data_IF_893403675985
#
_entry.id   IF_893403675985
#
_cell.length_a   1.000
_cell.length_b   1.000
_cell.length_c   1.000
_cell.angle_alpha   90.00
_cell.angle_beta   90.00
_cell.angle_gamma   90.00
#
_symmetry.space_group_name_H-M   'P 1'
#
loop_
_entity.id
_entity.type
_entity.pdbx_description
1 polymer ?
#
# COMPACT_ATOMS: atom_id res chain seq x y z
N UNK A 1 16.32 29.84 41.28
CA UNK A 1 15.77 28.72 40.93
C UNK A 1 14.56 28.39 40.54
N UNK A 2 13.56 29.32 41.02
CA UNK A 2 12.39 29.85 40.19
C UNK A 2 12.17 30.32 38.95
N UNK A 3 12.72 31.28 38.35
CA UNK A 3 13.43 31.81 37.41
C UNK A 3 13.81 31.30 36.21
N UNK A 4 14.58 30.17 36.66
CA UNK A 4 15.34 29.06 35.59
C UNK A 4 14.46 28.60 35.19
N UNK A 5 13.93 27.74 36.07
CA UNK A 5 12.70 27.02 35.41
C UNK A 5 11.32 27.40 34.36
N UNK A 6 11.15 28.59 34.69
CA UNK A 6 10.20 29.71 33.90
C UNK A 6 10.93 29.91 32.62
N UNK A 7 11.98 30.46 31.84
CA UNK A 7 12.64 30.53 31.25
C UNK A 7 13.21 28.81 30.43
N UNK A 8 12.95 28.04 31.12
CA UNK A 8 13.01 26.23 30.28
C UNK A 8 11.99 25.92 30.08
N UNK A 9 10.92 26.49 30.82
CA UNK A 9 9.77 25.49 29.89
C UNK A 9 9.01 26.95 29.01
N UNK A 10 9.52 27.87 28.88
CA UNK A 10 9.08 29.12 27.95
C UNK A 10 9.48 28.48 26.73
N UNK A 11 11.44 28.32 26.45
CA UNK A 11 12.03 27.72 25.46
C UNK A 11 11.56 26.34 25.05
N UNK A 12 10.67 25.12 25.79
CA UNK A 12 10.33 24.22 25.58
C UNK A 12 9.10 24.42 24.84
N UNK A 13 8.28 25.18 24.87
CA UNK A 13 7.45 25.30 24.28
C UNK A 13 7.72 26.70 22.92
N UNK A 14 8.43 27.32 22.55
CA UNK A 14 9.20 27.72 21.50
C UNK A 14 10.05 26.83 21.02
N UNK A 15 10.47 26.29 21.08
CA UNK A 15 11.11 24.55 20.38
C UNK A 15 10.20 23.82 19.43
N UNK A 16 8.80 23.99 19.71
CA UNK A 16 7.75 22.91 18.98
C UNK A 16 7.43 24.01 18.08
N UNK A 17 7.53 24.83 17.44
CA UNK A 17 6.96 26.03 16.76
C UNK A 17 7.95 26.18 15.62
N UNK A 18 9.25 25.57 15.70
CA UNK A 18 10.55 25.77 14.85
C UNK A 18 10.58 24.69 13.92
N UNK A 19 9.64 23.56 13.49
CA UNK A 19 10.01 22.12 13.17
C UNK A 19 8.85 21.35 12.17
N UNK A 20 9.01 21.45 11.16
CA UNK A 20 8.32 20.80 9.84
C UNK A 20 6.70 20.90 9.94
N UNK A 21 6.16 21.01 8.75
CA UNK A 21 4.89 21.03 8.57
C UNK A 21 3.80 19.76 8.88
N UNK A 22 4.30 18.82 9.46
CA UNK A 22 4.00 17.19 9.83
C UNK A 22 3.61 17.20 10.59
N UNK A 23 3.95 18.04 12.30
CA UNK A 23 3.85 18.10 13.51
C UNK A 23 2.29 18.55 13.48
N UNK A 24 1.15 17.92 13.41
CA UNK A 24 0.11 18.47 14.09
C UNK A 24 0.04 18.03 15.62
N UNK A 25 -0.54 18.94 16.30
CA UNK A 25 -1.05 18.33 18.06
C UNK A 25 -1.85 16.68 17.67
N UNK A 26 -2.58 16.67 16.39
CA UNK A 26 -3.16 15.32 16.14
C UNK A 26 -2.26 14.42 15.99
N UNK A 27 -0.95 14.27 15.38
CA UNK A 27 -0.28 12.92 15.05
C UNK A 27 0.26 12.71 16.89
N UNK A 28 0.32 13.56 17.79
CA UNK A 28 0.53 13.08 18.95
C UNK A 28 -0.26 12.56 19.86
N UNK A 29 -1.67 12.10 19.53
CA UNK A 29 -2.45 11.94 20.81
C UNK A 29 -3.61 11.32 19.84
N UNK A 30 -3.53 10.45 18.19
CA UNK A 30 -4.14 9.93 17.56
C UNK A 30 -3.39 9.38 16.53
N UNK A 31 -3.56 8.21 16.15
CA UNK A 31 -3.16 7.34 15.27
C UNK A 31 -3.45 7.59 13.71
N UNK A 32 -2.97 7.41 12.37
CA UNK A 32 -3.53 7.42 11.38
C UNK A 32 -4.52 7.76 10.69
N UNK A 33 -5.06 5.98 11.17
CA UNK A 33 -6.35 5.58 10.79
C UNK A 33 -7.23 6.20 11.54
N UNK A 34 -7.33 6.34 12.84
CA UNK A 34 -8.45 7.14 13.24
C UNK A 34 -8.77 8.76 13.16
N UNK A 35 -7.58 9.99 12.88
CA UNK A 35 -7.77 11.01 11.79
C UNK A 35 -8.58 10.57 10.66
N UNK A 36 -8.09 9.31 9.75
CA UNK A 36 -8.83 9.28 8.74
C UNK A 36 -9.86 8.60 8.25
N UNK A 37 -10.25 8.32 9.39
CA UNK A 37 -11.58 7.73 9.35
C UNK A 37 -12.48 7.98 8.42
N UNK A 38 -13.17 9.67 8.35
CA UNK A 38 -14.35 9.99 7.98
C UNK A 38 -13.78 9.80 6.71
N UNK A 39 -12.83 10.06 5.40
CA UNK A 39 -12.30 10.14 4.32
C UNK A 39 -11.93 8.42 4.24
N UNK A 40 -11.63 7.39 4.66
CA UNK A 40 -11.68 5.98 4.55
C UNK A 40 -13.17 5.79 4.48
N UNK A 41 -14.09 5.98 5.03
CA UNK A 41 -15.25 5.44 5.26
C UNK A 41 -16.59 6.32 3.91
N UNK A 42 -15.81 7.27 3.75
CA UNK A 42 -16.32 8.16 2.27
C UNK A 42 -15.93 7.18 1.42
N UNK A 43 -14.81 7.05 1.19
CA UNK A 43 -13.97 6.03 0.05
C UNK A 43 -15.06 4.90 -0.55
N UNK A 44 -15.40 3.97 0.98
CA UNK A 44 -15.84 2.91 1.12
C UNK A 44 -17.32 2.63 0.78
N UNK A 45 -17.85 3.74 0.90
CA UNK A 45 -19.59 4.15 0.42
C UNK A 45 -19.23 4.58 -0.51
N UNK A 46 -18.16 5.00 -1.55
CA UNK A 46 -18.15 5.78 -2.58
C UNK A 46 -18.38 7.07 -3.10
N UNK A 47 -18.59 7.92 -1.46
CA UNK A 47 -18.95 9.08 -1.63
C UNK A 47 -17.10 10.22 -1.78
N UNK A 48 -16.75 9.85 -3.25
CA UNK A 48 -15.65 10.30 -3.33
C UNK A 48 -15.47 12.28 -3.28
N UNK A 49 -16.49 12.55 -3.44
CA UNK A 49 -16.28 13.94 -3.10
C UNK A 49 -16.40 14.81 -1.68
N UNK A 50 -17.13 13.88 -0.97
CA UNK A 50 -17.17 13.99 0.53
C UNK A 50 -15.41 13.60 0.92
N UNK A 51 -14.85 12.50 0.22
CA UNK A 51 -13.55 11.70 0.20
C UNK A 51 -12.76 13.39 0.63
N UNK A 52 -12.60 13.94 -1.14
CA UNK A 52 -11.88 15.24 -1.03
C UNK A 52 -11.58 16.26 0.00
N UNK A 53 -13.34 16.63 0.18
CA UNK A 53 -13.51 17.98 1.15
C UNK A 53 -12.64 17.37 2.66
N UNK A 54 -12.74 16.50 3.00
CA UNK A 54 -12.19 16.26 4.09
C UNK A 54 -10.23 15.63 4.15
N UNK A 55 -10.18 15.50 3.32
CA UNK A 55 -8.57 15.14 2.61
C UNK A 55 -7.43 16.57 3.48
N UNK A 56 -7.23 16.08 4.60
CA UNK A 56 -6.02 17.37 4.92
C UNK A 56 -5.17 17.85 4.53
N UNK A 57 -4.40 19.17 4.48
CA UNK A 57 -3.07 19.21 4.06
C UNK A 57 -2.20 19.11 5.08
N UNK A 58 -1.01 18.11 4.49
CA UNK A 58 -0.19 17.46 5.44
C UNK A 58 -0.14 16.67 6.62
N UNK A 59 -1.06 16.00 6.49
CA UNK A 59 -1.36 15.04 7.62
C UNK A 59 -0.17 14.05 7.90
N UNK A 60 0.22 13.27 6.82
CA UNK A 60 1.03 12.40 6.86
C UNK A 60 1.99 12.24 6.01
N UNK A 61 2.71 13.83 5.73
CA UNK A 61 3.34 14.28 4.61
C UNK A 61 3.09 13.89 3.20
N UNK A 62 3.93 14.38 2.52
CA UNK A 62 3.76 14.67 0.98
C UNK A 62 3.62 13.17 0.18
N UNK A 63 4.01 12.32 0.52
CA UNK A 63 4.24 10.98 0.07
C UNK A 63 2.86 10.48 0.29
N UNK A 64 2.14 9.88 1.85
CA UNK A 64 1.01 9.58 1.66
C UNK A 64 -0.04 10.43 1.41
N UNK A 65 -0.21 12.01 1.93
CA UNK A 65 -1.51 12.41 1.43
C UNK A 65 -1.26 12.50 0.03
N UNK A 66 -0.73 12.76 -1.08
CA UNK A 66 -0.49 12.66 -2.18
C UNK A 66 -0.99 10.90 -2.94
N UNK A 67 -0.32 9.62 -2.61
CA UNK A 67 -1.00 8.50 -2.41
C UNK A 67 -2.51 8.95 -2.43
N UNK A 68 -3.36 9.06 -0.89
CA UNK A 68 -4.65 9.02 -1.12
C UNK A 68 -5.54 10.24 -2.02
N UNK A 69 -4.82 11.41 -2.01
CA UNK A 69 -5.58 12.42 -2.92
C UNK A 69 -5.47 12.07 -4.71
N UNK A 70 -4.06 11.34 -4.76
CA UNK A 70 -4.47 10.88 -6.44
C UNK A 70 -5.33 9.72 -6.46
N UNK A 71 -6.08 8.60 -5.76
CA UNK A 71 -6.01 8.06 -5.79
C UNK A 71 -8.16 8.44 -5.80
N UNK A 72 -8.09 9.43 -5.01
CA UNK A 72 -9.71 9.91 -4.46
C UNK A 72 -9.54 10.42 -5.81
N UNK A 73 -8.71 11.28 -6.51
CA UNK A 73 -9.76 11.76 -7.57
C UNK A 73 -9.41 10.84 -9.42
N UNK A 74 -8.73 9.87 -8.65
CA UNK A 74 -9.03 8.61 -9.89
C UNK A 74 -9.86 7.74 -10.01
N UNK A 75 -10.73 8.00 -8.84
CA UNK A 75 -11.93 7.62 -8.51
C UNK A 75 -12.94 8.13 -8.95
N UNK A 76 -13.06 10.02 -8.64
CA UNK A 76 -14.06 10.59 -8.98
C UNK A 76 -13.73 11.38 -10.67
N UNK A 77 -12.87 10.57 -11.32
CA UNK A 77 -12.82 10.72 -12.26
C UNK A 77 -11.74 12.51 -12.77
N UNK A 78 -11.04 12.87 -12.15
CA UNK A 78 -10.44 13.94 -11.98
C UNK A 78 -8.97 13.56 -12.47
N UNK A 79 -8.71 13.06 -13.05
CA UNK A 79 -7.52 12.52 -14.02
C UNK A 79 -6.09 13.10 -13.80
N UNK A 80 -6.93 14.52 -14.67
CA UNK A 80 -5.68 15.27 -14.32
C UNK A 80 -4.60 16.19 -12.94
N UNK A 81 -5.46 16.18 -12.29
CA UNK A 81 -5.85 15.74 -10.47
C UNK A 81 -5.07 15.38 -10.09
N UNK A 82 -5.38 13.53 -10.36
CA UNK A 82 -4.98 12.35 -9.93
C UNK A 82 -3.07 12.06 -10.65
N UNK A 83 -3.30 12.32 -11.65
CA UNK A 83 -2.06 12.61 -12.44
C UNK A 83 -0.67 13.20 -11.55
N UNK A 84 -1.29 14.83 -11.49
CA UNK A 84 -0.86 15.60 -10.44
C UNK A 84 -0.24 15.37 -9.30
N UNK A 85 -1.18 14.55 -8.36
CA UNK A 85 -0.56 14.29 -6.97
C UNK A 85 0.00 13.10 -6.99
N UNK A 86 0.02 12.22 -7.63
CA UNK A 86 1.28 11.34 -8.16
C UNK A 86 2.21 11.50 -8.65
N UNK A 87 2.60 12.24 -9.44
CA UNK A 87 3.65 12.95 -9.39
C UNK A 87 4.45 13.25 -8.39
N UNK A 88 3.60 14.24 -7.71
CA UNK A 88 4.40 14.85 -6.60
C UNK A 88 5.00 14.19 -5.52
N UNK A 89 4.13 12.96 -5.24
CA UNK A 89 4.44 12.06 -4.59
C UNK A 89 5.76 10.93 -5.05
N UNK A 90 5.39 10.79 -6.27
CA UNK A 90 6.82 10.11 -6.84
C UNK A 90 7.83 10.76 -6.57
N UNK A 91 8.16 12.00 -6.75
CA UNK A 91 8.88 12.94 -6.83
C UNK A 91 9.50 13.05 -5.41
N UNK A 92 8.84 13.11 -4.60
CA UNK A 92 8.81 12.53 -2.80
C UNK A 92 9.84 11.46 -2.12
N UNK A 93 8.79 10.65 -2.80
CA UNK A 93 9.84 9.35 -2.85
C UNK A 93 11.02 8.79 -3.54
N UNK A 94 11.07 9.84 -4.58
CA UNK A 94 12.55 9.81 -5.02
C UNK A 94 13.24 10.28 -4.23
N UNK A 95 13.24 11.05 -3.81
CA UNK A 95 14.35 12.43 -2.55
C UNK A 95 14.36 11.28 -1.43
N UNK A 96 13.03 10.68 -0.77
CA UNK A 96 13.06 10.17 0.74
C UNK A 96 14.25 9.25 0.44
N UNK A 97 14.28 8.25 -1.10
CA UNK A 97 15.03 7.23 -1.39
C UNK A 97 16.75 7.55 -1.23
N UNK A 98 16.46 9.04 -2.45
CA UNK A 98 18.02 9.28 -2.02
C UNK A 98 18.91 9.96 -1.01
N UNK A 99 17.67 10.13 -0.10
CA UNK A 99 18.64 10.37 1.28
C UNK A 99 18.99 9.31 2.37
N UNK A 100 17.88 8.53 2.12
CA UNK A 100 18.17 7.00 2.47
C UNK A 100 19.75 6.60 2.38
N UNK A 101 19.79 6.75 0.69
CA UNK A 101 21.03 6.49 0.66
C UNK A 101 22.43 7.03 1.02
N UNK A 102 22.20 8.42 0.93
CA UNK A 102 23.17 9.00 1.82
C UNK A 102 23.60 9.06 2.92
N UNK A 103 22.06 8.83 3.79
CA UNK A 103 22.43 8.54 5.38
C UNK A 103 23.10 7.41 6.09
N UNK A 104 23.08 6.03 5.53
CA UNK A 104 23.78 4.72 5.86
C UNK A 104 25.22 5.06 6.11
N UNK A 105 25.96 6.28 5.79
CA UNK A 105 27.04 7.08 5.99
C UNK A 105 27.22 7.30 7.32
N UNK A 106 26.21 8.02 7.83
CA UNK A 106 26.00 9.10 9.04
C UNK A 106 25.08 8.30 9.89
N UNK A 107 25.56 7.44 10.84
CA UNK A 107 25.10 6.86 12.01
C UNK A 107 24.50 7.71 13.25
N UNK A 108 24.09 8.85 13.02
CA UNK A 108 22.95 9.74 14.58
C UNK A 108 21.72 9.57 14.26
N UNK A 109 21.02 8.78 14.60
CA UNK A 109 19.86 8.72 14.94
C UNK A 109 19.72 9.45 16.03
N UNK A 110 20.00 10.63 15.91
CA UNK A 110 19.00 11.45 17.53
C UNK A 110 18.52 10.47 18.89
N UNK A 111 19.19 10.26 19.71
CA UNK A 111 18.24 9.83 20.66
C UNK A 111 17.11 10.46 21.30
N UNK A 112 17.09 11.58 20.97
CA UNK A 112 15.81 12.57 21.02
C UNK A 112 14.71 12.36 20.02
N UNK A 113 14.31 11.69 18.98
CA UNK A 113 14.00 10.96 17.83
C UNK A 113 12.98 10.01 17.97
N UNK A 114 14.08 8.98 18.52
CA UNK A 114 13.39 7.84 19.43
C UNK A 114 12.68 8.16 20.34
N UNK A 115 12.79 9.20 21.26
CA UNK A 115 11.92 9.13 22.05
C UNK A 115 10.12 9.37 22.21
N UNK A 116 9.53 9.98 21.49
CA UNK A 116 8.55 10.66 21.37
C UNK A 116 7.24 9.08 20.61
N UNK A 117 7.27 8.99 19.10
CA UNK A 117 6.72 7.97 18.44
C UNK A 117 6.78 8.03 17.24
N UNK A 118 6.72 7.08 16.63
CA UNK A 118 6.41 6.76 15.12
C UNK A 118 6.45 7.48 14.23
N UNK A 119 4.95 7.89 14.54
CA UNK A 119 4.45 9.17 13.28
C UNK A 119 4.74 10.32 12.91
N UNK A 120 6.11 11.00 13.72
CA UNK A 120 7.17 11.55 13.88
C UNK A 120 7.81 11.94 12.52
N UNK A 121 8.56 10.65 12.50
CA UNK A 121 9.28 9.95 11.67
C UNK A 121 8.67 10.29 9.85
N UNK A 122 9.32 10.61 8.44
CA UNK A 122 8.91 10.42 7.75
C UNK A 122 8.22 9.10 7.09
N UNK A 123 7.05 9.10 6.71
CA UNK A 123 5.95 8.10 6.12
C UNK A 123 6.97 7.16 5.20
N UNK A 124 7.13 5.98 5.36
CA UNK A 124 8.46 5.19 4.46
C UNK A 124 6.93 4.14 3.69
N UNK A 125 6.35 4.61 2.43
CA UNK A 125 5.72 3.09 1.73
C UNK A 125 6.08 2.00 1.79
N UNK A 126 5.26 1.33 1.89
CA UNK A 126 5.29 -0.61 1.52
C UNK A 126 5.67 -0.63 -0.03
N UNK A 127 6.46 -1.82 -0.24
CA UNK A 127 6.98 -2.09 -1.69
C UNK A 127 5.75 -2.08 -2.34
N UNK A 128 4.25 -2.65 -1.96
CA UNK A 128 3.24 -2.49 -2.75
C UNK A 128 2.50 -1.40 -3.08
N UNK A 129 2.68 -0.71 -2.23
CA UNK A 129 2.41 0.91 -2.33
C UNK A 129 2.89 1.41 -3.38
N UNK A 130 4.23 1.46 -3.35
CA UNK A 130 4.77 2.22 -4.75
C UNK A 130 4.68 0.92 -5.74
N UNK A 131 3.98 -0.21 -6.09
CA UNK A 131 3.79 -0.73 -7.22
C UNK A 131 2.40 0.39 -7.74
N UNK A 132 1.97 0.48 -6.83
CA UNK A 132 0.30 0.77 -6.83
C UNK A 132 0.74 1.98 -7.55
N UNK A 133 1.32 3.30 -7.03
CA UNK A 133 1.48 4.31 -7.66
C UNK A 133 2.07 4.65 -9.38
N UNK A 134 2.69 3.62 -9.56
CA UNK A 134 3.49 3.53 -10.90
C UNK A 134 2.23 3.08 -11.40
N UNK A 135 1.27 2.13 -10.76
CA UNK A 135 0.22 1.56 -11.67
C UNK A 135 -0.66 2.63 -12.07
N UNK A 136 -1.37 3.21 -11.20
CA UNK A 136 -2.21 4.55 -11.38
C UNK A 136 -1.62 5.89 -12.13
N UNK A 137 -0.29 5.70 -12.10
CA UNK A 137 0.18 6.72 -12.82
C UNK A 137 0.22 6.39 -14.31
N UNK A 138 0.81 4.95 -14.98
CA UNK A 138 0.29 4.51 -15.83
C UNK A 138 -1.53 4.22 -16.21
N UNK A 139 -1.96 4.13 -15.41
CA UNK A 139 -3.61 4.01 -16.00
C UNK A 139 -3.93 5.78 -16.23
N UNK A 140 -3.36 6.28 -15.38
CA UNK A 140 -3.89 8.27 -16.27
C UNK A 140 -3.55 8.71 -17.34
N UNK A 141 -1.81 7.53 -17.82
CA UNK A 141 -1.37 7.83 -18.76
C UNK A 141 -2.16 7.38 -20.38
N UNK A 142 -2.86 5.78 -19.43
CA UNK A 142 -3.26 4.98 -20.77
C UNK A 142 -4.88 5.90 -20.83
N UNK A 143 -5.24 6.77 -20.12
CA UNK A 143 -6.67 7.35 -20.03
C UNK A 143 -6.58 8.01 -21.01
N UNK A 144 -5.68 9.19 -21.08
CA UNK A 144 -5.12 10.70 -22.25
C UNK A 144 -4.40 9.75 -23.12
N UNK A 145 -4.85 8.60 -23.76
CA UNK A 145 -4.37 8.12 -25.05
C UNK A 145 -2.46 7.77 -24.79
N UNK A 146 -1.88 7.85 -24.02
CA UNK A 146 -0.54 7.93 -24.07
C UNK A 146 0.52 6.04 -23.40
N UNK A 147 -0.08 5.40 -24.76
CA UNK A 147 0.78 4.35 -24.17
C UNK A 147 2.22 4.28 -24.15
N UNK A 148 3.27 5.02 -24.81
CA UNK A 148 4.78 4.87 -23.96
C UNK A 148 4.57 5.56 -22.59
N UNK A 149 4.65 6.50 -22.29
CA UNK A 149 3.98 6.92 -20.98
C UNK A 149 3.62 5.66 -20.00
N UNK A 150 2.92 5.40 -20.19
CA UNK A 150 1.90 3.97 -19.38
C UNK A 150 2.82 2.93 -19.59
N UNK A 151 3.71 2.73 -20.58
CA UNK A 151 4.59 1.62 -20.06
C UNK A 151 6.00 2.28 -19.67
N UNK A 152 6.57 3.38 -19.59
CA UNK A 152 7.39 3.88 -18.83
C UNK A 152 7.28 3.81 -17.51
N UNK A 153 5.94 3.58 -16.94
CA UNK A 153 5.65 3.85 -15.59
C UNK A 153 5.44 2.42 -15.30
N UNK A 154 4.92 1.54 -16.20
CA UNK A 154 4.74 -0.06 -15.66
C UNK A 154 6.53 -0.49 -15.42
N UNK A 155 7.48 0.20 -16.33
CA UNK A 155 9.03 -0.29 -16.14
C UNK A 155 9.52 -0.01 -14.65
N UNK A 156 9.31 1.41 -14.14
CA UNK A 156 9.69 1.80 -13.12
C UNK A 156 8.94 1.30 -12.13
N UNK A 157 7.40 1.11 -11.94
CA UNK A 157 7.19 0.04 -10.56
C UNK A 157 7.79 -1.19 -10.74
N UNK A 158 8.33 -2.06 -11.39
CA UNK A 158 8.86 -3.15 -11.06
C UNK A 158 10.32 -2.70 -10.90
N UNK A 159 10.83 -1.61 -10.89
CA UNK A 159 12.34 -1.29 -10.89
C UNK A 159 12.19 -0.80 -9.07
N UNK A 160 11.47 0.12 -8.49
CA UNK A 160 11.16 0.50 -7.40
C UNK A 160 10.22 -0.12 -6.72
N UNK A 161 10.25 -1.21 -6.88
CA UNK A 161 9.62 -2.05 -5.77
C UNK A 161 10.58 -3.50 -5.18
N UNK A 162 11.70 -3.21 -6.43
CA UNK A 162 13.11 -4.20 -6.09
C UNK A 162 13.69 -2.98 -5.01
N UNK A 163 14.10 -1.98 -5.41
CA UNK A 163 14.88 -1.05 -4.75
C UNK A 163 14.38 -1.08 -3.02
N UNK A 164 12.82 -0.84 -3.13
CA UNK A 164 12.55 -0.92 -1.92
C UNK A 164 12.66 -1.91 -1.21
N UNK A 165 12.26 -3.02 -1.76
CA UNK A 165 12.67 -4.76 -1.05
C UNK A 165 14.08 -4.75 -0.41
N UNK A 166 15.07 -4.07 -1.16
CA UNK A 166 16.35 -4.30 -0.79
C UNK A 166 16.29 -3.58 0.35
N UNK A 167 16.05 -2.34 0.10
CA UNK A 167 16.31 -1.22 1.82
C UNK A 167 15.46 -1.46 3.00
N UNK A 168 14.28 -2.59 2.91
CA UNK A 168 13.37 -3.05 4.02
C UNK A 168 14.35 -4.32 4.40
N UNK A 169 14.98 -4.75 3.68
CA UNK A 169 15.86 -6.07 3.97
C UNK A 169 17.18 -5.84 4.94
N UNK A 170 18.00 -4.65 4.23
CA UNK A 170 19.00 -4.05 5.49
C UNK A 170 18.45 -3.45 6.57
N UNK A 171 17.35 -2.60 6.72
CA UNK A 171 16.73 -2.06 7.92
C UNK A 171 16.26 -3.06 8.59
N UNK A 172 16.12 -4.34 8.66
CA UNK A 172 15.50 -5.42 9.27
C UNK A 172 16.68 -6.55 9.62
N UNK A 173 17.74 -6.39 8.92
CA UNK A 173 19.16 -6.72 9.37
C UNK A 173 19.72 -5.81 10.35
N UNK A 174 19.98 -4.49 9.93
CA UNK A 174 20.21 -3.39 11.25
C UNK A 174 19.37 -3.58 12.62
N UNK A 175 17.96 -3.94 12.45
CA UNK A 175 17.37 -3.71 13.34
C UNK A 175 17.37 -4.89 14.47
N UNK A 176 17.60 -5.83 13.87
CA UNK A 176 18.02 -7.77 14.21
C UNK A 176 19.80 -7.62 14.93
N UNK A 177 20.25 -6.60 14.54
CA UNK A 177 21.87 -6.42 15.32
C UNK A 177 21.70 -5.49 16.24
N UNK A 178 20.51 -4.12 16.03
CA UNK A 178 21.00 -3.58 17.50
C UNK A 178 20.23 -3.74 18.83
N UNK A 179 18.93 -4.79 17.94
CA UNK A 179 18.57 -5.97 19.56
C UNK A 179 19.63 -6.93 20.35
N UNK A 180 20.15 -7.48 19.18
CA UNK A 180 21.28 -8.24 19.78
C UNK A 180 22.94 -7.34 20.59
N UNK A 181 22.51 -6.41 20.37
CA UNK A 181 23.58 -5.36 20.99
C UNK A 181 22.98 -4.76 22.58
N UNK A 182 21.89 -4.93 22.86
CA UNK A 182 20.60 -4.31 23.72
C UNK A 182 20.38 -5.32 24.55
N UNK A 183 20.08 -6.66 24.19
CA UNK A 183 20.19 -8.09 24.91
C UNK A 183 18.55 -8.35 25.40
N UNK A 184 17.40 -7.38 23.99
CA UNK A 184 16.41 -7.41 23.64
C UNK A 184 15.89 -9.07 23.28
N UNK A 185 16.63 -9.92 22.97
CA UNK A 185 16.31 -11.11 21.85
C UNK A 185 15.11 -11.97 22.54
N UNK A 186 15.01 -12.27 23.86
CA UNK A 186 13.99 -12.82 24.82
C UNK A 186 12.39 -13.08 25.25
N UNK A 187 11.99 -11.11 24.81
CA UNK A 187 10.99 -10.65 24.92
C UNK A 187 10.04 -10.57 24.03
N UNK A 188 11.14 -10.61 22.94
CA UNK A 188 10.30 -9.62 21.19
C UNK A 188 9.41 -10.99 20.78
N UNK A 189 10.28 -12.25 20.78
CA UNK A 189 9.07 -13.82 20.07
C UNK A 189 7.88 -13.94 21.12
N UNK A 190 7.77 -13.31 22.02
CA UNK A 190 6.28 -13.62 23.01
C UNK A 190 5.53 -12.67 22.01
N UNK A 191 5.64 -11.68 21.99
CA UNK A 191 5.37 -10.61 21.63
C UNK A 191 4.84 -10.91 20.09
N UNK A 192 5.82 -10.98 19.09
CA UNK A 192 5.89 -11.84 17.93
C UNK A 192 4.59 -13.15 17.41
N UNK A 193 4.66 -13.62 18.55
CA UNK A 193 4.09 -15.35 18.89
C UNK A 193 2.23 -14.64 18.29
N UNK A 194 1.79 -13.16 18.77
CA UNK A 194 0.51 -12.63 18.49
C UNK A 194 0.38 -12.24 17.37
N UNK A 195 1.21 -11.87 16.45
CA UNK A 195 0.98 -11.78 15.05
C UNK A 195 1.13 -13.46 14.25
N UNK A 196 -0.21 -13.55 13.14
CA UNK A 196 -0.10 -14.68 12.30
C UNK A 196 0.77 -14.35 11.31
N UNK A 197 1.67 -15.81 11.25
CA UNK A 197 2.33 -15.72 10.21
C UNK A 197 1.61 -15.86 8.61
N UNK A 198 1.33 -14.72 8.05
CA UNK A 198 0.87 -14.32 6.85
C UNK A 198 0.68 -15.40 6.00
N UNK A 199 1.66 -16.29 6.15
CA UNK A 199 1.86 -17.26 4.95
C UNK A 199 2.76 -16.64 3.68
N UNK A 200 4.15 -17.19 3.43
CA UNK A 200 4.83 -16.90 2.86
C UNK A 200 4.59 -16.90 1.38
N UNK A 201 3.27 -16.89 0.96
CA UNK A 201 2.56 -17.24 -0.35
C UNK A 201 3.19 -16.04 -1.54
N UNK A 202 3.78 -16.53 -2.49
CA UNK A 202 3.58 -15.44 -3.55
C UNK A 202 3.10 -14.76 -3.94
N UNK A 203 1.59 -14.58 -3.58
CA UNK A 203 0.63 -14.09 -4.03
C UNK A 203 0.37 -12.38 -3.00
N UNK A 204 0.91 -12.72 -1.97
CA UNK A 204 1.14 -12.20 -0.67
C UNK A 204 2.38 -10.82 -0.81
N UNK A 205 3.34 -11.40 -1.37
CA UNK A 205 4.63 -10.72 -1.83
C UNK A 205 4.66 -9.77 -3.06
N UNK A 206 4.00 -10.37 -4.16
CA UNK A 206 4.36 -10.05 -5.66
C UNK A 206 2.61 -9.67 -6.18
N UNK A 207 2.68 -8.73 -6.77
CA UNK A 207 1.38 -8.03 -7.43
C UNK A 207 1.20 -8.14 -8.56
N UNK A 208 0.33 -9.73 -8.59
CA UNK A 208 0.11 -10.10 -10.38
C UNK A 208 -1.27 -8.82 -10.98
N UNK A 209 -1.61 -8.40 -10.74
CA UNK A 209 -2.29 -7.18 -11.53
C UNK A 209 -1.65 -6.15 -12.09
N UNK A 210 -0.36 -6.06 -11.22
CA UNK A 210 1.11 -4.79 -11.71
C UNK A 210 1.15 -5.66 -13.00
N UNK A 211 1.87 -6.83 -12.70
CA UNK A 211 2.37 -7.81 -13.90
C UNK A 211 1.35 -8.19 -15.01
N UNK A 212 0.20 -8.28 -14.33
CA UNK A 212 -0.66 -9.19 -16.16
C UNK A 212 -1.07 -7.44 -16.56
N UNK A 213 -1.51 -6.48 -16.42
CA UNK A 213 -1.08 -5.15 -16.70
C UNK A 213 -0.52 -4.73 -17.16
N UNK A 214 0.90 -4.45 -16.95
CA UNK A 214 2.40 -4.46 -17.42
C UNK A 214 2.28 -5.59 -19.02
N UNK A 215 2.60 -6.62 -18.82
CA UNK A 215 2.43 -7.80 -19.72
C UNK A 215 1.16 -7.37 -20.86
N UNK A 216 -0.38 -6.88 -20.86
CA UNK A 216 -1.39 -6.13 -21.35
C UNK A 216 -1.14 -5.02 -22.19
N UNK A 217 0.13 -4.43 -21.34
CA UNK A 217 0.94 -2.95 -22.17
C UNK A 217 2.13 -3.28 -22.93
N UNK A 218 2.77 -3.47 -22.66
CA UNK A 218 3.86 -4.57 -23.58
C UNK A 218 3.77 -4.88 -24.84
N UNK A 219 2.65 -5.82 -24.44
CA UNK A 219 1.83 -6.48 -25.76
C UNK A 219 1.20 -5.53 -26.89
N UNK A 220 0.25 -4.57 -26.19
CA UNK A 220 -0.49 -3.42 -26.80
C UNK A 220 0.70 -2.46 -27.56
N UNK A 221 2.35 -2.10 -26.95
CA UNK A 221 3.21 -1.61 -27.51
C UNK A 221 3.90 -2.40 -28.50
N UNK A 222 4.02 -3.67 -28.87
CA UNK A 222 4.61 -4.53 -29.76
C UNK A 222 5.65 -5.42 -28.74
N UNK A 223 6.02 -5.33 -27.56
CA UNK A 223 7.16 -5.68 -26.98
C UNK A 223 6.42 -6.91 -26.33
N UNK A 224 6.63 -8.10 -26.95
CA UNK A 224 6.37 -9.34 -26.95
C UNK A 224 7.13 -10.00 -26.01
N UNK A 225 8.34 -9.81 -25.90
CA UNK A 225 9.53 -10.51 -25.60
C UNK A 225 9.12 -10.05 -23.90
N UNK A 226 8.40 -8.63 -23.25
CA UNK A 226 8.45 -8.26 -22.05
C UNK A 226 7.27 -8.64 -21.66
N UNK A 227 6.52 -8.61 -22.94
CA UNK A 227 4.98 -9.22 -21.97
C UNK A 227 4.90 -10.55 -21.71
N UNK A 228 5.36 -11.35 -22.37
CA UNK A 228 6.08 -12.69 -22.08
C UNK A 228 6.14 -12.70 -20.80
N UNK A 229 7.74 -12.18 -20.55
CA UNK A 229 8.49 -12.35 -18.88
C UNK A 229 7.28 -11.66 -17.94
N UNK A 230 6.20 -10.85 -18.33
CA UNK A 230 5.47 -10.24 -17.32
C UNK A 230 4.14 -11.01 -17.19
N UNK A 231 4.11 -11.81 -18.17
CA UNK A 231 2.69 -12.75 -18.05
C UNK A 231 3.16 -13.94 -17.08
N UNK A 232 4.51 -14.50 -17.49
CA UNK A 232 5.22 -15.86 -17.01
C UNK A 232 5.32 -15.87 -15.23
N UNK A 233 5.74 -14.05 -14.80
CA UNK A 233 5.72 -13.68 -13.43
C UNK A 233 4.22 -14.01 -12.95
N UNK A 234 3.11 -13.49 -13.40
CA UNK A 234 2.09 -12.80 -12.96
C UNK A 234 1.37 -14.44 -13.05
N UNK A 235 1.83 -15.58 -14.00
CA UNK A 235 1.44 -17.02 -13.68
C UNK A 235 2.09 -17.50 -13.07
N UNK A 236 3.13 -17.05 -12.17
CA UNK A 236 3.87 -18.41 -11.14
C UNK A 236 3.34 -17.64 -9.84
N UNK A 237 2.73 -16.54 -9.75
CA UNK A 237 1.66 -15.49 -8.39
C UNK A 237 0.20 -16.34 -8.78
N UNK A 238 -0.71 -16.63 -10.02
CA UNK A 238 -1.56 -16.75 -9.28
C UNK A 238 -1.30 -17.84 -11.12
N UNK A 239 -1.64 -19.24 -10.59
CA UNK A 239 -1.45 -20.28 -11.47
C UNK A 239 -2.81 -20.73 -12.19
N UNK A 240 -3.95 -20.24 -11.46
CA UNK A 240 -5.17 -20.54 -11.65
C UNK A 240 -5.97 -19.87 -12.68
N UNK A 241 -5.40 -18.13 -12.15
CA UNK A 241 -5.93 -17.06 -13.27
C UNK A 241 -6.49 -17.46 -14.41
N UNK A 242 -7.30 -17.84 -15.54
CA UNK A 242 -7.83 -17.97 -16.82
C UNK A 242 -7.06 -17.00 -17.58
N UNK A 243 -6.91 -15.64 -17.40
CA UNK A 243 -6.71 -14.52 -18.13
C UNK A 243 -5.83 -14.66 -18.18
N UNK A 244 -4.47 -14.75 -17.36
CA UNK A 244 -3.22 -14.68 -17.31
C UNK A 244 -2.52 -16.10 -18.00
N UNK A 245 -3.56 -17.05 -17.78
CA UNK A 245 -3.14 -18.64 -18.47
C UNK A 245 -3.37 -18.52 -20.13
N UNK A 246 -4.12 -17.99 -20.57
CA UNK A 246 -4.69 -17.44 -21.89
C UNK A 246 -3.73 -16.84 -22.66
N UNK A 247 -3.28 -15.15 -21.97
CA UNK A 247 -2.02 -14.71 -22.73
C UNK A 247 -1.06 -15.11 -22.53
N UNK A 248 -0.34 -15.61 -21.44
CA UNK A 248 0.83 -16.21 -21.19
C UNK A 248 0.77 -17.29 -22.55
N UNK A 249 -0.12 -18.41 -22.93
CA UNK A 249 0.26 -19.08 -23.92
C UNK A 249 0.03 -18.71 -25.39
N UNK A 250 -1.05 -17.32 -25.25
CA UNK A 250 -1.09 -16.69 -26.78
C UNK A 250 0.17 -16.12 -27.39
N UNK A 251 0.82 -15.77 -25.94
CA UNK A 251 2.31 -14.77 -26.44
C UNK A 251 3.33 -15.65 -26.62
N UNK A 252 3.41 -16.91 -25.69
CA UNK A 252 4.48 -17.90 -26.47
C UNK A 252 4.18 -18.73 -27.93
N UNK A 253 3.17 -18.15 -28.07
CA UNK A 253 3.00 -19.24 -29.51
C UNK A 253 3.43 -17.98 -30.56
N UNK A 254 3.01 -16.68 -29.96
CA UNK A 254 3.31 -15.49 -31.37
C UNK A 254 5.69 -15.35 -31.00
N UNK A 255 5.26 -15.72 -30.35
CA UNK A 255 7.46 -15.77 -30.40
C UNK A 255 7.33 -16.70 -30.48
N UNK A 256 6.98 -18.02 -31.25
CA UNK A 256 7.58 -19.44 -31.35
C UNK A 256 8.19 -20.20 -29.96
N UNK A 257 8.11 -19.99 -29.02
CA UNK A 257 8.22 -20.57 -27.63
C UNK A 257 7.41 -22.12 -27.52
N UNK A 258 7.96 -22.59 -28.36
CA UNK A 258 7.50 -23.95 -28.83
C UNK A 258 7.36 -25.01 -27.74
N UNK A 259 8.82 -24.77 -27.24
CA UNK A 259 8.84 -25.81 -25.68
C UNK A 259 7.88 -25.27 -24.30
N UNK A 260 8.34 -24.12 -24.33
CA UNK A 260 7.06 -23.64 -23.08
C UNK A 260 5.82 -23.66 -23.58
N UNK A 261 4.97 -23.80 -24.90
CA UNK A 261 4.03 -23.55 -24.99
C UNK A 261 3.54 -25.22 -24.86
N UNK A 262 4.23 -26.26 -25.32
CA UNK A 262 4.13 -27.17 -25.06
C UNK A 262 3.87 -27.63 -23.36
N UNK A 263 5.05 -27.30 -22.92
CA UNK A 263 4.77 -27.49 -21.19
C UNK A 263 3.60 -26.91 -20.55
N UNK A 264 3.10 -25.66 -20.78
CA UNK A 264 1.85 -25.17 -20.56
C UNK A 264 0.70 -25.75 -21.40
N UNK A 265 0.79 -26.24 -22.15
CA UNK A 265 -0.53 -27.14 -22.78
C UNK A 265 -1.10 -28.51 -22.44
N UNK A 266 0.35 -29.01 -21.01
CA UNK A 266 0.19 -30.08 -20.79
C UNK A 266 -0.48 -30.14 -19.23
N UNK A 267 -0.57 -28.21 -18.83
CA UNK A 267 -0.67 -28.13 -17.35
C UNK A 267 -2.53 -27.12 -17.39
N UNK A 268 -2.11 -26.53 -18.64
CA UNK A 268 -3.98 -25.69 -18.87
C UNK A 268 -4.10 -25.75 -19.74
N UNK A 269 -5.64 -26.08 -19.78
CA UNK A 269 -6.49 -25.76 -21.61
C UNK A 269 -6.29 -24.71 -22.07
N UNK A 270 -6.45 -24.58 -23.64
CA UNK A 270 -6.14 -23.75 -24.08
C UNK A 270 -7.42 -22.47 -24.20
N UNK A 271 -7.31 -21.61 -23.98
CA UNK A 271 -8.46 -20.78 -24.91
C UNK A 271 -8.94 -20.45 -26.06
N UNK A 272 -9.98 -20.73 -26.31
CA UNK A 272 -10.87 -20.45 -27.85
C UNK A 272 -10.02 -19.16 -28.62
N UNK A 273 -9.29 -19.45 -29.85
CA UNK A 273 -8.88 -18.35 -30.66
C UNK A 273 -10.02 -17.58 -30.97
N UNK A 274 -10.18 -16.55 -31.33
CA UNK A 274 -10.81 -15.33 -31.62
C UNK A 274 -11.94 -15.82 -33.13
N UNK A 275 -13.04 -16.04 -33.26
CA UNK A 275 -13.39 -16.34 -34.65
C UNK A 275 -13.78 -15.09 -35.20
N UNK A 276 -14.07 -14.86 -36.85
CA UNK A 276 -13.84 -14.18 -37.47
C UNK A 276 -15.29 -13.17 -37.12
N UNK A 277 -15.24 -11.77 -36.65
CA UNK A 277 -16.10 -10.71 -36.29
C UNK A 277 -16.13 -10.61 -34.91
N UNK A 278 -15.41 -11.56 -34.00
CA UNK A 278 -15.33 -11.55 -33.09
C UNK A 278 -14.16 -10.20 -32.32
N UNK A 279 -14.56 -9.94 -30.97
CA UNK A 279 -13.42 -9.47 -30.74
C UNK A 279 -13.35 -9.88 -28.89
N UNK A 280 -12.40 -8.87 -28.10
CA UNK A 280 -12.19 -9.54 -27.06
C UNK A 280 -12.23 -8.89 -25.96
N UNK A 281 -12.50 -8.45 -25.28
CA UNK A 281 -13.00 -7.67 -23.46
C UNK A 281 -12.09 -8.36 -22.49
N UNK A 282 -10.69 -7.33 -21.95
CA UNK A 282 -10.72 -7.66 -20.50
C UNK A 282 -10.92 -7.25 -19.44
N UNK A 283 -11.30 -7.14 -18.91
CA UNK A 283 -11.82 -6.54 -17.67
C UNK A 283 -11.12 -6.39 -16.33
N UNK A 284 -10.34 -5.41 -15.94
CA UNK A 284 -9.98 -5.32 -14.46
C UNK A 284 -10.85 -4.74 -13.49
N UNK A 285 -10.96 -5.58 -12.67
CA UNK A 285 -12.47 -5.07 -11.57
C UNK A 285 -11.40 -4.43 -10.56
N UNK A 286 -11.26 -3.44 -9.47
CA UNK A 286 -10.55 -3.17 -8.54
C UNK A 286 -12.24 -2.87 -7.45
N UNK A 287 -12.02 -3.87 -6.21
CA UNK A 287 -13.12 -3.94 -5.13
C UNK A 287 -12.84 -3.36 -4.18
N UNK A 288 -13.67 -2.69 -3.32
CA UNK A 288 -13.84 -1.86 -2.02
C UNK A 288 -12.40 -1.33 -2.01
N UNK A 289 -11.92 -1.09 -0.57
CA UNK A 289 -10.85 -0.13 -0.08
C UNK A 289 -10.05 -1.10 1.07
N UNK A 290 -8.60 -1.01 0.93
CA UNK A 290 -7.99 -2.20 1.80
C UNK A 290 -8.33 -1.80 3.10
N UNK A 291 -7.85 -2.97 4.07
CA UNK A 291 -8.20 -2.71 5.78
C UNK A 291 -7.57 -1.55 6.01
N UNK A 292 -7.76 -0.46 6.96
CA UNK A 292 -6.90 0.33 7.49
C UNK A 292 -6.63 -0.54 8.79
N UNK A 293 -5.65 -0.73 9.15
CA UNK A 293 -4.81 -0.79 10.37
C UNK A 293 -5.33 -0.18 11.67
N UNK A 294 -5.60 -0.92 12.53
CA UNK A 294 -5.95 -0.40 14.29
C UNK A 294 -4.78 -0.28 14.98
N UNK A 295 -4.96 -0.30 16.43
CA UNK A 295 -4.28 0.05 17.31
C UNK A 295 -4.03 -1.47 18.44
N UNK A 296 -3.27 -1.54 19.15
CA UNK A 296 -3.69 -2.17 20.61
C UNK A 296 -2.21 -2.02 20.95
N UNK A 297 -2.79 -1.84 22.44
CA UNK A 297 -1.78 -1.28 23.59
C UNK A 297 -1.27 -2.54 24.54
N UNK A 298 0.04 -2.76 24.98
CA UNK A 298 0.09 -3.28 25.96
C UNK A 298 0.97 -2.51 26.90
N UNK A 299 0.72 -2.72 28.17
CA UNK A 299 1.10 -1.45 29.40
C UNK A 299 2.56 -2.75 30.14
N UNK A 300 3.27 -2.40 30.19
CA UNK A 300 4.50 -3.01 30.81
C UNK A 300 4.78 -2.40 31.76
N UNK A 301 4.78 -3.12 33.48
CA UNK A 301 5.12 -2.04 34.58
C UNK A 301 6.65 -2.78 34.61
N UNK A 302 7.22 -2.10 35.03
CA UNK A 302 8.82 -1.75 35.18
C UNK A 302 9.09 -1.16 36.78
N UNK A 303 9.59 -2.27 37.39
CA UNK A 303 10.20 -1.60 38.64
C UNK A 303 11.82 -1.16 38.87
N UNK A 304 11.96 -0.32 39.47
CA UNK A 304 13.50 -0.62 39.54
C UNK A 304 14.27 -1.38 40.95
N UNK A 305 14.85 -0.70 41.41
CA UNK A 305 15.97 -1.57 42.57
C UNK A 305 15.54 -0.73 43.78
N UNK A 306 14.66 0.12 43.90
CA UNK A 306 14.21 1.24 44.97
C UNK A 306 12.56 0.89 44.81
N UNK A 307 11.95 0.19 44.68
CA UNK A 307 10.51 -0.04 43.85
C UNK A 307 9.92 0.98 43.62
N UNK A 308 10.83 1.91 42.68
CA UNK A 308 9.88 3.03 42.09
C UNK A 308 9.63 2.44 40.69
N UNK A 309 8.06 2.43 40.15
CA UNK A 309 7.32 1.47 39.27
C UNK A 309 7.29 2.34 38.32
N UNK A 310 6.98 2.14 36.80
CA UNK A 310 6.95 3.11 35.84
C UNK A 310 6.21 2.11 35.21
N UNK A 311 5.16 2.59 34.27
CA UNK A 311 4.05 2.13 33.20
C UNK A 311 4.57 2.33 32.25
N UNK A 312 5.28 1.68 30.63
CA UNK A 312 5.67 1.52 29.78
C UNK A 312 5.11 0.96 28.77
N UNK A 313 3.98 2.13 27.64
CA UNK A 313 2.90 1.33 27.27
C UNK A 313 4.09 1.05 25.90
N UNK A 314 3.58 0.02 25.39
CA UNK A 314 3.50 -0.41 23.62
C UNK A 314 2.34 -0.39 22.48
N UNK A 315 2.40 0.37 21.67
CA UNK A 315 1.61 0.60 21.02
C UNK A 315 1.71 0.54 19.47
N UNK A 316 1.17 -0.93 19.28
CA UNK A 316 1.25 -1.86 18.22
C UNK A 316 0.38 -2.11 17.18
N UNK A 317 0.05 -1.97 15.81
CA UNK A 317 -0.32 -2.05 14.88
C UNK A 317 -1.49 -3.42 14.36
N UNK A 318 -2.18 -3.31 14.36
CA UNK A 318 -2.53 -4.76 13.51
C UNK A 318 -3.88 -4.33 12.19
N UNK A 319 -4.26 -5.74 11.73
CA UNK A 319 -5.13 -5.49 10.63
C UNK A 319 -6.72 -6.12 11.54
N UNK A 320 -7.43 -5.15 11.69
CA UNK A 320 -8.57 -6.20 12.20
C UNK A 320 -9.30 -7.15 11.30
N UNK A 321 -9.83 -8.49 11.60
CA UNK A 321 -10.24 -8.94 10.70
C UNK A 321 -11.82 -8.42 10.25
N UNK A 322 -11.78 -8.34 9.26
CA UNK A 322 -13.13 -7.77 8.67
C UNK A 322 -13.65 -8.27 7.51
N UNK A 323 -14.68 -8.66 7.15
CA UNK A 323 -14.93 -9.24 6.10
C UNK A 323 -14.77 -8.11 4.63
N UNK A 324 -14.35 -8.41 3.56
CA UNK A 324 -14.48 -7.39 2.81
C UNK A 324 -15.64 -7.65 2.02
N UNK A 325 -16.38 -6.35 1.51
CA UNK A 325 -16.88 -6.09 0.83
C UNK A 325 -17.94 -7.03 -0.56
N UNK A 326 -18.75 -7.41 -0.75
CA UNK A 326 -19.16 -8.33 -1.63
C UNK A 326 -19.96 -7.79 -2.48
N UNK A 327 -19.95 -7.26 -4.13
CA UNK A 327 -20.25 -6.91 -4.79
C UNK A 327 -20.97 -7.88 -5.92
N UNK A 328 -22.23 -7.74 -6.29
CA UNK A 328 -23.04 -8.29 -7.69
C UNK A 328 -21.81 -8.98 -8.44
N UNK A 329 -22.17 -10.06 -9.29
CA UNK A 329 -21.02 -10.06 -10.42
C UNK A 329 -21.41 -9.24 -11.96
N UNK A 330 -20.47 -9.08 -12.44
CA UNK A 330 -20.75 -7.78 -13.41
C UNK A 330 -21.04 -8.39 -14.96
N UNK A 331 -21.63 -8.07 -15.33
CA UNK A 331 -22.55 -8.78 -16.48
C UNK A 331 -22.19 -7.71 -17.99
N UNK A 332 -22.03 -8.29 -18.53
CA UNK A 332 -22.24 -7.43 -19.99
C UNK A 332 -23.04 -7.79 -21.19
N UNK A 333 -24.16 -6.95 -21.32
CA UNK A 333 -25.30 -7.10 -21.86
C UNK A 333 -26.18 -8.16 -21.39
N UNK A 334 -26.65 -8.06 -20.06
CA UNK A 334 -27.37 -9.01 -19.08
C UNK A 334 -26.32 -10.55 -19.28
N UNK A 335 -25.14 -10.87 -19.63
CA UNK A 335 -24.34 -12.03 -19.58
C UNK A 335 -23.37 -11.91 -18.28
N UNK A 336 -23.72 -12.76 -17.37
CA UNK A 336 -22.58 -12.85 -16.11
C UNK A 336 -21.32 -13.29 -16.81
N UNK A 337 -20.34 -12.30 -16.15
CA UNK A 337 -19.06 -12.75 -16.42
C UNK A 337 -18.39 -13.84 -15.22
N UNK A 338 -17.51 -14.21 -15.66
CA UNK A 338 -16.82 -15.66 -14.31
C UNK A 338 -15.35 -14.34 -13.78
N UNK A 339 -15.61 -14.24 -12.80
CA UNK A 339 -14.42 -13.50 -12.29
C UNK A 339 -13.51 -14.63 -11.84
N UNK A 340 -12.13 -13.96 -11.90
CA UNK A 340 -10.94 -14.49 -11.04
C UNK A 340 -10.26 -13.43 -10.56
N UNK A 341 -10.30 -13.87 -9.29
CA UNK A 341 -8.79 -13.31 -8.23
C UNK A 341 -7.67 -12.57 -8.71
N UNK A 342 -7.30 -11.60 -9.04
CA UNK A 342 -5.65 -11.59 -9.57
C UNK A 342 -4.65 -11.12 -8.16
N UNK A 343 -5.07 -9.85 -8.04
CA UNK A 343 -4.50 -9.59 -6.06
C UNK A 343 -5.79 -9.42 -5.25
N UNK A 344 -4.87 -9.62 -4.30
CA UNK A 344 -5.43 -9.36 -3.38
C UNK A 344 -4.62 -8.65 -2.10
N UNK A 345 -4.91 -7.39 -1.95
CA UNK A 345 -3.99 -6.33 -1.69
C UNK A 345 -4.19 -5.98 -0.17
N UNK A 346 -5.28 -7.22 0.58
CA UNK A 346 -5.48 -6.72 2.23
C UNK A 346 -4.40 -7.91 2.65
N UNK A 347 -3.91 -9.05 1.97
CA UNK A 347 -2.78 -10.07 1.98
C UNK A 347 -1.57 -9.72 1.90
N UNK A 348 -1.06 -8.34 1.23
CA UNK A 348 -0.51 -8.19 0.83
C UNK A 348 -0.17 -7.28 1.56
N UNK A 349 -0.86 -6.10 1.95
CA UNK A 349 -0.58 -5.23 3.63
C UNK A 349 -0.09 -6.30 4.80
N UNK A 350 -1.26 -7.21 5.11
CA UNK A 350 -1.23 -7.87 6.15
C UNK A 350 0.54 -8.52 6.39
N UNK A 351 1.14 -9.09 4.58
CA UNK A 351 1.94 -9.52 4.54
C UNK A 351 2.96 -8.39 5.40
N UNK A 352 3.35 -7.31 4.76
CA UNK A 352 3.99 -6.37 4.86
C UNK A 352 3.91 -6.14 6.63
N UNK A 353 3.19 -5.78 7.02
CA UNK A 353 2.81 -5.24 8.61
C UNK A 353 3.51 -6.60 9.12
N UNK A 354 3.65 -7.95 8.96
CA UNK A 354 4.08 -9.03 9.69
C UNK A 354 5.46 -8.69 9.06
N UNK A 355 6.06 -8.84 8.23
CA UNK A 355 7.52 -9.08 7.99
C UNK A 355 8.58 -7.65 8.84
N UNK A 356 7.36 -6.34 8.88
CA UNK A 356 8.29 -5.24 9.66
C UNK A 356 7.71 -5.54 11.33
N UNK A 357 6.84 -6.48 11.46
CA UNK A 357 6.24 -6.36 13.01
C UNK A 357 8.00 -6.39 13.91
N UNK A 358 8.96 -7.42 13.36
CA UNK A 358 10.14 -7.28 14.12
C UNK A 358 11.08 -6.35 14.11
N UNK A 359 11.06 -5.53 13.59
CA UNK A 359 11.22 -3.84 13.52
C UNK A 359 10.69 -3.18 14.16
N UNK A 360 9.69 -3.44 14.30
CA UNK A 360 8.98 -2.54 14.89
C UNK A 360 8.42 -2.38 16.64
N UNK A 361 8.85 -3.35 16.67
CA UNK A 361 9.13 -4.44 17.98
C UNK A 361 10.19 -3.69 19.24
N UNK A 362 11.07 -4.18 18.19
CA UNK A 362 12.41 -3.84 18.84
C UNK A 362 12.85 -2.15 18.52
N UNK A 363 11.88 -1.47 17.44
CA UNK A 363 12.32 -0.05 18.10
C UNK A 363 11.51 0.69 19.18
N UNK A 364 10.08 0.01 19.37
CA UNK A 364 9.20 0.11 20.33
C UNK A 364 10.05 -0.65 21.93
N UNK A 365 10.54 -1.38 22.34
CA UNK A 365 11.50 -1.75 23.05
C UNK A 365 13.30 -0.38 23.23
N UNK A 366 13.23 -0.30 21.99
CA UNK A 366 14.85 0.42 22.29
C UNK A 366 13.84 2.02 23.04
N UNK A 367 12.56 2.54 22.76
CA UNK A 367 12.10 3.35 23.06
C UNK A 367 12.11 3.78 24.33
N UNK A 368 11.38 2.32 24.93
CA UNK A 368 10.79 2.27 26.53
C UNK A 368 12.32 2.55 27.55
N UNK A 369 13.97 2.10 26.72
CA UNK A 369 14.56 2.06 27.34
C UNK A 369 15.28 3.41 27.12
N UNK A 370 15.15 4.35 26.02
CA UNK A 370 15.13 6.22 25.78
C UNK A 370 14.40 6.33 27.17
N UNK A 371 13.39 6.74 26.82
CA UNK A 371 12.31 7.21 27.78
C UNK A 371 12.55 6.89 29.23
N UNK A 372 13.16 5.46 29.78
CA UNK A 372 13.30 5.22 31.09
C UNK A 372 14.98 6.18 31.73
N UNK A 373 15.63 6.01 30.90
CA UNK A 373 16.62 7.42 30.99
C UNK A 373 16.49 8.34 31.31
N UNK A 374 15.63 9.05 30.00
CA UNK A 374 14.80 10.38 30.54
C UNK A 374 13.94 10.78 31.63
N UNK A 375 13.58 9.52 32.09
CA UNK A 375 12.45 9.58 32.93
C UNK A 375 13.52 9.80 34.39
N UNK A 376 14.51 8.66 34.25
CA UNK A 376 15.44 9.02 35.43
C UNK A 376 16.18 10.08 35.86
N UNK A 377 16.74 10.58 34.70
CA UNK A 377 17.04 12.35 34.49
C UNK A 377 16.66 13.61 35.28
N UNK A 378 15.16 13.15 34.70
CA UNK A 378 14.51 14.40 34.98
C UNK A 378 13.21 14.39 36.19
N UNK A 379 13.45 13.56 37.23
CA UNK A 379 12.49 13.28 38.28
C UNK A 379 13.14 12.96 39.25
N UNK A 380 14.90 13.02 39.00
CA UNK A 380 15.18 12.30 40.43
C UNK A 380 14.74 12.16 41.65
N UNK A 381 13.63 11.20 41.31
CA UNK A 381 12.72 10.28 42.25
C UNK A 381 11.70 11.05 42.64
N UNK A 382 11.23 12.14 42.28
CA UNK A 382 9.64 12.56 42.75
C UNK A 382 8.77 12.08 42.21
N UNK A 383 8.03 11.76 43.25
CA UNK A 383 6.70 11.12 42.89
C UNK A 383 5.93 12.05 41.81
N UNK A 384 5.87 13.01 41.96
CA UNK A 384 4.87 13.87 41.16
C UNK A 384 5.58 13.97 39.70
N UNK A 385 6.68 14.36 39.50
CA UNK A 385 6.92 14.07 37.96
C UNK A 385 7.19 12.59 37.89
N UNK A 386 7.41 11.54 38.13
CA UNK A 386 6.77 10.34 37.30
C UNK A 386 5.44 10.02 37.35
N UNK A 387 4.43 10.56 38.28
CA UNK A 387 3.00 10.39 37.55
C UNK A 387 2.50 11.14 36.29
N UNK A 388 3.13 12.41 36.04
CA UNK A 388 2.87 13.35 34.85
C UNK A 388 3.81 12.36 33.58
N UNK A 389 5.23 12.11 33.75
CA UNK A 389 5.74 11.61 32.97
C UNK A 389 4.92 10.05 32.49
N UNK A 390 4.42 9.47 33.50
CA UNK A 390 3.39 8.57 33.20
C UNK A 390 2.29 8.80 32.02
N UNK A 391 1.57 10.21 32.51
CA UNK A 391 0.51 10.64 31.92
C UNK A 391 1.17 10.42 30.25
N UNK A 392 2.20 11.29 30.36
CA UNK A 392 2.50 11.96 29.04
C UNK A 392 3.01 10.75 27.94
N UNK A 393 3.45 9.86 28.66
CA UNK A 393 4.08 8.76 27.81
C UNK A 393 2.35 7.77 27.41
N UNK A 394 1.57 7.60 28.43
CA UNK A 394 0.17 7.00 28.15
C UNK A 394 -0.52 7.65 26.61
N UNK A 395 -0.32 9.08 26.46
CA UNK A 395 -0.70 10.15 25.95
C UNK A 395 0.04 10.21 24.17
N UNK A 396 1.34 10.02 24.63
CA UNK A 396 1.87 10.70 23.25
C UNK A 396 2.36 8.79 22.51
N UNK A 397 2.22 7.84 23.26
CA UNK A 397 2.55 6.37 22.79
C UNK A 397 1.55 6.15 21.46
N UNK A 398 1.56 6.65 20.39
CA UNK A 398 0.33 5.96 19.43
C UNK A 398 1.35 4.85 18.19
N UNK A 399 0.66 3.96 17.88
CA UNK A 399 1.39 3.09 16.74
C UNK A 399 1.45 3.78 15.34
N UNK A 400 2.43 3.53 14.43
CA UNK A 400 2.03 4.13 13.13
C UNK A 400 1.06 2.72 12.56
N UNK A 401 -0.03 3.57 12.48
CA UNK A 401 -0.72 3.16 11.22
C UNK A 401 -1.04 3.32 10.00
N UNK A 402 -0.16 4.54 9.66
CA UNK A 402 -0.40 5.34 8.23
C UNK A 402 0.22 3.70 7.35
N UNK A 403 -0.59 3.90 6.28
CA UNK A 403 -1.08 3.09 5.01
C UNK A 403 -1.85 3.48 4.16
N UNK A 404 -1.30 3.32 2.44
CA UNK A 404 -2.78 4.31 1.55
C UNK A 404 -3.55 3.24 1.57
N UNK A 405 -4.67 3.64 2.75
CA UNK A 405 -6.10 3.34 2.84
C UNK A 405 -7.00 3.25 1.58
N UNK A 406 -7.20 3.77 0.86
CA UNK A 406 -8.01 3.97 -0.32
C UNK A 406 -7.57 3.01 -1.81
N UNK A 407 -6.50 2.42 -1.92
CA UNK A 407 -5.89 1.28 -1.89
C UNK A 407 -7.52 0.64 -2.21
N UNK A 408 -7.45 -0.38 -3.29
CA UNK A 408 -8.80 -1.63 -3.71
C UNK A 408 -8.33 -2.97 -2.17
N UNK A 409 -9.30 -3.59 -2.02
CA UNK A 409 -9.00 -4.11 -1.36
C UNK A 409 -8.87 -5.86 -1.85
N UNK A 410 -9.23 -6.13 -2.96
CA UNK A 410 -8.95 -6.88 -4.18
C UNK A 410 -9.40 -6.58 -5.56
N UNK A 411 -8.36 -7.21 -6.48
CA UNK A 411 -8.65 -7.11 -7.84
C UNK A 411 -9.01 -8.30 -8.18
N UNK A 412 -9.99 -8.23 -9.23
CA UNK A 412 -10.30 -9.20 -9.99
C UNK A 412 -10.12 -9.29 -11.54
N UNK A 413 -10.00 -10.34 -12.12
CA UNK A 413 -10.29 -9.85 -13.81
C UNK A 413 -10.96 -10.96 -14.38
N UNK A 414 -11.50 -10.56 -15.47
CA UNK A 414 -12.56 -11.87 -16.08
C UNK A 414 -12.61 -10.93 -17.92
N UNK A 415 -12.40 -12.41 -18.90
CA UNK A 415 -12.47 -12.57 -20.17
C UNK A 415 -13.65 -12.40 -21.10
N UNK A 416 -13.99 -11.72 -21.61
CA UNK A 416 -15.68 -11.89 -22.28
C UNK A 416 -15.00 -11.63 -23.89
N UNK A 417 -15.49 -12.57 -24.74
CA UNK A 417 -15.50 -12.36 -26.01
C UNK A 417 -16.84 -12.39 -26.77
N UNK A 418 -16.73 -11.76 -27.68
CA UNK A 418 -18.33 -11.36 -28.66
C UNK A 418 -18.14 -10.80 -30.11
N UNK A 419 -19.17 -11.12 -30.80
CA UNK A 419 -18.97 -10.03 -32.40
C UNK A 419 -18.55 -8.94 -31.69
N UNK A 420 -18.00 -8.12 -33.19
CA UNK A 420 -18.03 -6.49 -33.14
C UNK A 420 -19.64 -6.01 -32.41
N UNK A 421 -19.45 -4.90 -31.82
CA UNK A 421 -20.72 -4.20 -31.76
C UNK A 421 -20.57 -3.35 -30.28
N UNK A 422 -21.78 -2.90 -30.08
CA UNK A 422 -21.80 -2.15 -29.04
C UNK A 422 -22.35 -2.93 -27.21
N UNK A 423 -21.81 -2.75 -26.82
CA UNK A 423 -21.99 -3.52 -25.21
C UNK A 423 -22.35 -2.62 -24.24
N UNK A 424 -23.07 -3.02 -22.89
CA UNK A 424 -22.82 -2.38 -21.66
C UNK A 424 -22.38 -2.97 -20.73
N UNK A 425 -21.78 -2.69 -20.00
CA UNK A 425 -21.14 -3.66 -18.40
C UNK A 425 -22.05 -2.74 -17.69
N UNK A 426 -22.58 -4.00 -17.00
CA UNK A 426 -23.27 -3.52 -16.15
C UNK A 426 -22.72 -3.75 -14.24
N UNK A 427 -22.73 -2.68 -13.08
CA UNK A 427 -21.82 -3.42 -12.02
C UNK A 427 -23.40 -2.81 -11.04
N UNK A 428 -24.24 -3.85 -10.56
CA UNK A 428 -25.39 -3.36 -9.82
C UNK A 428 -26.16 -2.38 -10.66
N UNK A 429 -25.98 -1.25 -9.89
CA UNK A 429 -27.04 -0.21 -10.46
C UNK A 429 -26.48 0.55 -11.46
N UNK A 430 -24.99 0.48 -11.66
CA UNK A 430 -24.02 1.16 -12.45
C UNK A 430 -24.05 0.11 -13.78
N UNK A 431 -24.20 1.14 -15.27
CA UNK A 431 -23.85 0.97 -16.64
C UNK A 431 -23.14 2.11 -17.18
N UNK A 432 -22.32 1.31 -18.23
CA UNK A 432 -21.16 1.49 -18.90
C UNK A 432 -20.85 1.30 -20.30
N UNK A 433 -21.29 2.24 -21.32
CA UNK A 433 -21.28 1.76 -22.99
C UNK A 433 -19.53 1.55 -23.14
N UNK A 434 -19.61 0.77 -24.30
CA UNK A 434 -18.13 0.59 -24.76
C UNK A 434 -18.42 -0.38 -26.08
N UNK A 435 -17.41 -0.28 -26.54
CA UNK A 435 -16.85 -0.78 -28.59
C UNK A 435 -16.23 -2.47 -28.02
N UNK A 436 -16.75 -3.52 -28.88
CA UNK A 436 -16.16 -3.95 -29.34
C UNK A 436 -15.48 -4.69 -30.92
N UNK A 437 -14.85 -4.34 -30.90
CA UNK A 437 -14.24 -4.33 -32.40
C UNK A 437 -13.13 -5.17 -32.69
N UNK A 438 -13.88 -6.07 -34.22
CA UNK A 438 -13.15 -7.31 -34.43
C UNK A 438 -11.54 -7.55 -34.44
N UNK A 439 -11.36 -8.18 -34.29
CA UNK A 439 -9.81 -8.82 -33.96
C UNK A 439 -8.91 -8.13 -33.03
N UNK A 440 -9.77 -6.89 -32.20
CA UNK A 440 -9.17 -6.33 -30.98
C UNK A 440 -9.65 -6.98 -29.55
N UNK A 441 -8.38 -5.88 -28.68
CA UNK A 441 -8.54 -6.60 -27.42
C UNK A 441 -9.16 -4.69 -26.80
N UNK A 442 -10.34 -5.03 -26.08
CA UNK A 442 -10.37 -3.95 -25.56
C UNK A 442 -10.35 -4.14 -23.70
N UNK A 443 -9.33 -3.28 -23.46
CA UNK A 443 -9.46 -3.24 -21.45
C UNK A 443 -10.61 -2.25 -21.02
N UNK A 444 -11.95 -3.03 -19.98
CA UNK A 444 -12.12 -2.13 -19.26
C UNK A 444 -11.75 -2.52 -17.67
N UNK A 445 -11.40 -0.81 -17.51
CA UNK A 445 -11.03 -0.75 -16.09
C UNK A 445 -12.42 -0.10 -14.95
N UNK A 446 -12.46 -0.59 -14.49
CA UNK A 446 -13.73 -0.69 -13.41
C UNK A 446 -13.18 -0.78 -12.10
N UNK A 447 -13.41 0.76 -10.98
CA UNK A 447 -13.49 0.14 -9.47
C UNK A 447 -14.82 0.63 -8.66
N UNK A 448 -14.88 -0.26 -7.63
CA UNK A 448 -16.50 -0.54 -7.35
C UNK A 448 -16.38 -0.37 -5.69
N UNK A 449 -16.82 0.76 -5.26
CA UNK A 449 -16.78 1.18 -3.63
C UNK A 449 -18.33 1.48 -3.42
N UNK A 450 -18.93 0.46 -2.17
CA UNK A 450 -20.25 0.19 -2.24
C UNK A 450 -21.57 0.97 -3.02
N UNK A 451 -22.25 1.85 -3.03
CA UNK A 451 -22.62 2.09 -4.26
C UNK A 451 -22.22 2.72 -5.78
N UNK A 452 -21.40 3.02 -5.56
CA UNK A 452 -20.55 3.58 -6.81
C UNK A 452 -19.32 2.62 -7.46
N UNK A 453 -19.45 3.23 -9.21
CA UNK A 453 -18.29 2.45 -10.02
C UNK A 453 -17.98 3.47 -10.52
N UNK A 454 -16.48 3.61 -10.44
CA UNK A 454 -15.67 4.40 -12.06
C UNK A 454 -15.46 3.50 -13.15
N UNK A 455 -15.73 3.85 -14.36
CA UNK A 455 -15.70 2.65 -15.30
C UNK A 455 -14.50 3.52 -16.64
N UNK A 456 -14.04 2.93 -16.97
CA UNK A 456 -13.60 3.78 -18.03
C UNK A 456 -12.58 2.19 -19.60
N UNK A 457 -12.97 2.31 -20.61
CA UNK A 457 -11.67 1.57 -21.38
C UNK A 457 -11.03 1.93 -22.13
N UNK A 458 -10.64 1.23 -23.01
CA UNK A 458 -9.21 1.31 -23.57
C UNK A 458 -8.93 0.72 -24.78
N UNK A 459 -8.90 0.50 -26.33
CA UNK A 459 -8.47 -0.27 -26.97
C UNK A 459 -7.24 -0.56 -27.20
N UNK A 460 -6.50 -1.69 -26.71
CA UNK A 460 -5.39 -2.37 -26.80
C UNK A 460 -4.57 -2.54 -28.19
N UNK A 461 -5.80 -2.64 -29.54
CA UNK A 461 -5.15 -3.53 -30.80
C UNK A 461 -5.22 -5.02 -30.83
N UNK A 462 -4.56 -5.32 -31.39
CA UNK A 462 -4.44 -6.85 -31.75
C UNK A 462 -3.55 -7.57 -30.44
N UNK A 463 -4.09 -8.11 -29.74
CA UNK A 463 -3.46 -8.73 -28.87
C UNK A 463 -3.32 -10.06 -28.99
#
# INVERSE_FOLDING_TARGET
>A
MKQQFRFASIALLSALTVGCASMSAGNLFSHYSAQNKEIYQAVKSGDYSEAQQELPDYAAGDILDNFERGRINLLDQQYPESKSSFEVADQAVTEQQRKAVISISDSATSVGALAVNDNITEYVPADYELGFLHLYLGLNYLKKNDLEGAVIEMRRANQVQEQAKKQREAELDKAASDAKKQGLSANVGSILANYPDAGKKLQSVQNAYLMFLSGLLYEASNDLNSAYVEYRRALAVMPDNQEIIDRTMATAARLGMRQDLATLEKRYKQSSKLSTGEGRVIVLQEQSAVQAMDSWRLDLPVYDSRDQGAIYSLALPYYPNQNVERFSALRISGQPLQEHLITDVNAMAQNDLSERMTSIVIRQALRVVAKDRIRKEATKGDDVGNILFNVWNALTEQPDTRSWQSLPAEIKSSTFVANSGQYTLEAGAKTYDFDIREGQTTLVWISRQGNNATMWHKQLGRL
#
